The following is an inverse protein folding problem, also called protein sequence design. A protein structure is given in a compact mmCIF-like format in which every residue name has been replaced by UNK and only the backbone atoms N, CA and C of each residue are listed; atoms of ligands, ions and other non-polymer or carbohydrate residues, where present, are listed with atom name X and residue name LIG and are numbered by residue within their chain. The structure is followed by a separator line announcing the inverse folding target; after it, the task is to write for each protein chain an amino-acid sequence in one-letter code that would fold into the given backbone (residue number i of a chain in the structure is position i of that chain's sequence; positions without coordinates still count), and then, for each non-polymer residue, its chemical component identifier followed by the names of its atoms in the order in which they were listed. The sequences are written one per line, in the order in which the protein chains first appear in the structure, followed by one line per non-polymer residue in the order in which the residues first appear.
data_IF_155427544073
#
_entry.id   IF_155427544073
#
_cell.length_a   1.000
_cell.length_b   1.000
_cell.length_c   1.000
_cell.angle_alpha   90.00
_cell.angle_beta   90.00
_cell.angle_gamma   90.00
#
_symmetry.space_group_name_H-M   'P 1'
#
loop_
_entity.id
_entity.type
_entity.pdbx_description
1 polymer ?
#
# COMPACT_ATOMS: atom_id res chain seq x y z
N UNK A 1 -1.61 -11.17 -3.59
CA UNK A 1 -1.40 -12.37 -3.44
C UNK A 1 -0.32 -13.27 -4.45
N UNK A 2 -0.25 -14.39 -4.09
CA UNK A 2 0.52 -15.41 -4.55
C UNK A 2 0.56 -16.68 -5.52
N UNK A 3 1.37 -16.64 -6.50
CA UNK A 3 0.97 -17.59 -7.38
C UNK A 3 0.72 -19.08 -6.78
N UNK A 4 -0.01 -20.29 -7.22
CA UNK A 4 -0.30 -21.42 -6.96
C UNK A 4 1.17 -22.06 -7.02
N UNK A 5 1.53 -22.91 -6.16
CA UNK A 5 2.49 -23.61 -6.59
C UNK A 5 2.56 -25.05 -7.25
N UNK A 6 1.39 -25.64 -8.13
CA UNK A 6 0.92 -26.60 -8.49
C UNK A 6 -0.14 -25.79 -9.74
N UNK A 7 0.51 -25.69 -10.98
CA UNK A 7 0.28 -25.01 -11.98
C UNK A 7 -1.25 -25.41 -12.62
N UNK A 8 -1.60 -26.68 -11.90
CA UNK A 8 -3.40 -27.42 -12.27
C UNK A 8 -4.12 -26.41 -10.80
N UNK A 9 -3.69 -25.55 -9.90
CA UNK A 9 -4.70 -24.83 -9.10
C UNK A 9 -4.81 -23.10 -9.72
N UNK A 10 -5.96 -22.99 -9.34
CA UNK A 10 -6.38 -21.48 -9.87
C UNK A 10 -5.94 -20.54 -8.95
N UNK A 11 -5.98 -20.50 -7.89
CA UNK A 11 -5.39 -19.55 -7.01
C UNK A 11 -4.13 -20.50 -5.85
N UNK A 12 -3.63 -19.65 -5.16
CA UNK A 12 -2.45 -20.56 -4.22
C UNK A 12 -3.53 -20.58 -2.87
N UNK A 13 -3.19 -21.44 -1.90
CA UNK A 13 -3.27 -21.58 -0.63
C UNK A 13 -3.38 -20.60 0.32
N UNK A 14 -2.38 -19.62 0.20
CA UNK A 14 -2.86 -18.36 1.09
C UNK A 14 -3.99 -17.58 0.40
N UNK A 15 -4.04 -17.22 -1.12
CA UNK A 15 -5.22 -16.56 -1.15
C UNK A 15 -6.49 -17.74 -1.24
N UNK A 16 -6.28 -18.89 -0.73
CA UNK A 16 -7.49 -19.21 -0.90
C UNK A 16 -7.90 -19.01 1.03
N UNK A 17 -6.91 -19.11 1.62
CA UNK A 17 -7.06 -18.57 2.97
C UNK A 17 -7.21 -17.31 3.47
N UNK A 18 -6.91 -16.67 2.73
CA UNK A 18 -7.80 -14.82 2.55
C UNK A 18 -9.18 -14.34 2.16
N UNK A 19 -9.40 -15.61 0.73
CA UNK A 19 -10.47 -15.69 0.63
C UNK A 19 -11.45 -16.12 1.20
N UNK A 20 -11.28 -17.53 2.12
CA UNK A 20 -12.16 -17.93 3.28
C UNK A 20 -12.47 -16.68 4.52
N UNK A 21 -11.59 -15.82 4.95
CA UNK A 21 -11.72 -14.74 5.90
C UNK A 21 -12.62 -13.83 5.00
N UNK A 22 -12.38 -12.99 3.89
CA UNK A 22 -13.24 -12.48 3.60
C UNK A 22 -15.03 -12.97 3.35
N UNK A 23 -15.31 -14.15 3.15
CA UNK A 23 -16.36 -14.77 3.61
C UNK A 23 -16.80 -15.10 5.03
N UNK A 24 -16.12 -15.46 5.72
CA UNK A 24 -16.47 -15.39 6.74
C UNK A 24 -16.76 -13.44 7.24
N UNK A 25 -16.22 -13.09 6.99
CA UNK A 25 -16.20 -11.17 7.75
C UNK A 25 -17.62 -10.93 6.72
N UNK A 26 -18.17 -11.78 5.65
CA UNK A 26 -19.24 -11.19 5.18
C UNK A 26 -20.57 -12.09 5.34
N UNK A 27 -20.37 -12.90 5.70
CA UNK A 27 -21.36 -14.07 6.28
C UNK A 27 -21.88 -13.25 7.89
N UNK A 28 -20.47 -13.29 8.39
CA UNK A 28 -21.06 -12.94 9.88
C UNK A 28 -20.62 -11.73 10.66
N UNK A 29 -20.45 -10.63 9.53
CA UNK A 29 -20.66 -9.08 9.83
C UNK A 29 -19.40 -8.71 10.68
N UNK A 30 -18.51 -9.37 11.10
CA UNK A 30 -17.51 -9.14 11.79
C UNK A 30 -15.89 -8.61 10.51
N UNK A 31 -15.39 -7.88 11.02
CA UNK A 31 -14.00 -7.64 10.50
C UNK A 31 -13.06 -8.30 11.34
N UNK A 32 -12.14 -8.87 10.65
CA UNK A 32 -10.48 -9.52 11.02
C UNK A 32 -10.05 -8.50 11.81
N UNK A 33 -10.01 -8.10 13.21
CA UNK A 33 -9.02 -7.34 13.57
C UNK A 33 -7.75 -7.36 13.08
N UNK A 34 -6.99 -6.85 12.54
CA UNK A 34 -5.73 -6.37 12.18
C UNK A 34 -5.05 -5.70 12.88
N UNK A 35 -4.35 -6.11 14.22
CA UNK A 35 -3.18 -4.81 15.04
C UNK A 35 -1.89 -5.39 15.02
N UNK A 36 -1.57 -4.55 14.39
CA UNK A 36 -0.01 -4.49 14.98
C UNK A 36 0.74 -3.18 15.29
N UNK A 37 1.80 -2.77 15.72
CA UNK A 37 2.73 -1.61 16.15
C UNK A 37 3.30 -0.62 15.33
N UNK A 38 3.04 -1.59 13.72
CA UNK A 38 3.28 -0.96 12.61
C UNK A 38 2.35 0.00 11.78
N UNK A 39 1.27 -0.80 11.56
CA UNK A 39 0.15 -0.41 11.36
C UNK A 39 -0.69 0.75 12.00
N UNK A 40 -0.45 0.80 13.47
CA UNK A 40 -1.05 1.62 14.75
C UNK A 40 -0.14 3.04 14.44
N UNK A 41 1.18 3.30 14.09
CA UNK A 41 2.52 4.35 13.71
C UNK A 41 2.05 4.73 12.32
N UNK A 42 1.36 3.94 11.32
CA UNK A 42 1.44 4.40 9.96
C UNK A 42 0.13 5.19 10.19
N UNK A 43 -0.82 4.91 10.89
CA UNK A 43 -2.25 5.43 10.79
C UNK A 43 -2.48 6.31 11.48
N UNK A 44 -1.30 6.91 12.40
CA UNK A 44 -1.25 7.85 13.38
C UNK A 44 -0.45 9.33 12.41
N UNK A 45 0.44 8.38 11.84
CA UNK A 45 1.42 9.54 11.27
C UNK A 45 1.36 9.85 9.83
N UNK A 46 -0.06 8.98 9.12
CA UNK A 46 -0.37 9.33 7.70
C UNK A 46 -0.47 10.50 6.66
N UNK A 47 -1.31 11.46 7.67
CA UNK A 47 -0.93 12.72 7.67
C UNK A 47 -0.23 13.78 7.59
N UNK A 48 1.06 13.22 8.77
CA UNK A 48 2.27 14.18 8.56
C UNK A 48 3.37 13.88 7.97
N UNK A 49 3.27 12.43 7.30
CA UNK A 49 4.02 12.04 6.78
C UNK A 49 3.36 12.05 5.19
N UNK A 50 2.64 12.91 4.77
CA UNK A 50 1.89 13.41 3.43
C UNK A 50 2.54 14.70 3.58
N UNK A 51 2.28 15.78 4.62
CA UNK A 51 2.81 17.17 4.59
C UNK A 51 4.39 16.72 4.28
N UNK A 52 4.78 15.85 5.12
CA UNK A 52 6.16 15.80 5.18
C UNK A 52 6.66 15.70 3.89
N UNK A 53 6.26 14.60 3.14
CA UNK A 53 6.65 14.22 1.47
C UNK A 53 6.40 15.66 1.01
N UNK A 54 5.31 16.44 0.85
CA UNK A 54 5.32 17.76 0.36
C UNK A 54 6.46 18.25 0.37
N UNK A 55 6.45 18.72 1.61
CA UNK A 55 7.86 19.63 2.02
C UNK A 55 9.28 19.04 1.74
N UNK A 56 9.12 18.34 1.61
CA UNK A 56 10.97 17.26 1.51
C UNK A 56 11.19 17.18 0.21
N UNK A 57 10.07 17.19 -0.48
CA UNK A 57 9.97 17.12 -2.54
C UNK A 57 9.60 17.85 -3.38
N UNK A 58 9.50 19.27 -2.38
CA UNK A 58 9.24 20.56 -2.82
C UNK A 58 8.13 20.56 -4.27
N UNK A 59 6.81 19.53 -3.57
CA UNK A 59 6.10 19.29 -3.92
C UNK A 59 4.91 20.80 -4.17
N UNK A 60 4.24 21.06 -5.34
CA UNK A 60 3.11 22.21 -4.89
C UNK A 60 1.80 21.50 -4.11
N UNK A 61 2.02 22.72 -3.27
CA UNK A 61 0.85 22.28 -1.55
C UNK A 61 -0.82 21.49 -2.62
N UNK A 62 -0.66 20.52 -2.21
CA UNK A 62 -2.00 19.73 -2.54
C UNK A 62 -2.31 18.46 -1.18
N UNK A 63 -3.84 18.94 -1.22
CA UNK A 63 -4.26 18.45 -0.06
C UNK A 63 -4.69 16.69 -0.17
N UNK A 64 -4.16 15.64 0.96
CA UNK A 64 -4.81 14.49 0.59
C UNK A 64 -5.93 13.91 0.33
N UNK A 65 -5.65 13.09 -0.79
CA UNK A 65 -6.84 12.41 -1.46
C UNK A 65 -7.49 11.82 -0.38
N UNK A 66 -9.15 12.23 -0.32
CA UNK A 66 -9.88 11.24 0.29
C UNK A 66 -11.37 10.65 -0.64
N UNK A 67 -10.78 10.49 -1.85
CA UNK A 67 -11.61 9.90 -2.97
C UNK A 67 -11.07 8.74 -3.22
N UNK A 68 -12.43 7.62 -3.05
CA UNK A 68 -11.85 6.41 -3.54
C UNK A 68 -12.37 6.14 -5.01
N UNK A 69 -11.85 5.26 -5.92
CA UNK A 69 -11.93 4.93 -6.80
C UNK A 69 -11.92 3.86 -7.05
N UNK A 70 -12.98 3.10 -8.02
CA UNK A 70 -13.27 1.63 -8.26
C UNK A 70 -13.62 1.42 -9.86
N UNK A 71 -13.27 0.23 -10.03
CA UNK A 71 -14.15 -0.26 -11.31
C UNK A 71 -14.29 -2.17 -11.20
N UNK A 72 -15.13 -2.93 -12.17
CA UNK A 72 -14.74 -3.93 -11.66
C UNK A 72 -14.17 -4.94 -11.44
N UNK A 73 -12.96 -4.83 -10.90
CA UNK A 73 -12.05 -5.77 -10.87
C UNK A 73 -11.42 -4.72 -9.82
N UNK A 74 -11.12 -3.64 -9.51
CA UNK A 74 -9.91 -2.82 -8.40
C UNK A 74 -10.96 -2.08 -7.61
N UNK A 75 -10.35 -1.55 -6.26
CA UNK A 75 -10.47 -0.30 -5.72
C UNK A 75 -9.55 -0.15 -4.68
N UNK A 76 -9.35 1.43 -4.95
CA UNK A 76 -8.63 2.36 -4.13
C UNK A 76 -8.55 3.31 -3.43
N UNK A 77 -7.62 3.88 -2.72
CA UNK A 77 -7.88 5.41 -2.50
C UNK A 77 -6.69 5.76 -2.55
N UNK A 78 -5.59 6.35 -3.32
CA UNK A 78 -4.26 7.13 -3.87
C UNK A 78 -4.19 8.09 -2.28
N UNK A 79 -2.84 8.60 -1.77
CA UNK A 79 -2.72 9.84 -1.15
C UNK A 79 -2.74 11.07 -1.66
N UNK A 80 -1.71 11.03 -2.61
CA UNK A 80 -2.21 12.55 -3.49
C UNK A 80 -2.20 12.32 -5.10
N UNK A 81 -2.92 13.16 -5.92
CA UNK A 81 -2.68 13.30 -7.30
C UNK A 81 -2.23 14.50 -7.33
N UNK A 82 -0.99 14.37 -8.22
CA UNK A 82 -0.65 16.01 -8.83
C UNK A 82 -0.18 15.82 -10.31
N UNK A 83 -1.23 16.64 -11.10
CA UNK A 83 -1.20 16.64 -12.39
C UNK A 83 -1.32 15.37 -13.26
N UNK A 84 -0.02 14.34 -13.61
CA UNK A 84 -0.37 13.29 -14.23
C UNK A 84 0.08 12.07 -13.26
N UNK A 85 0.29 12.25 -12.28
CA UNK A 85 1.30 11.35 -11.04
C UNK A 85 0.19 11.10 -10.31
N UNK A 86 0.01 10.04 -9.45
CA UNK A 86 -0.34 9.76 -8.16
C UNK A 86 1.22 9.62 -7.20
N UNK A 87 0.83 9.92 -6.41
CA UNK A 87 1.95 9.21 -5.25
C UNK A 87 0.80 8.46 -3.91
N UNK A 88 2.21 7.64 -3.19
CA UNK A 88 1.23 6.45 -2.35
C UNK A 88 2.50 7.18 -1.02
N UNK A 89 2.26 7.46 0.12
CA UNK A 89 3.33 7.88 0.86
C UNK A 89 3.63 6.71 1.87
N UNK A 90 4.59 6.03 2.44
CA UNK A 90 4.68 5.00 3.37
C UNK A 90 6.00 5.87 4.88
N UNK A 91 5.21 6.28 5.79
CA UNK A 91 5.60 6.33 6.81
C UNK A 91 6.66 5.03 7.52
N UNK A 92 7.87 5.13 7.34
CA UNK A 92 8.99 4.15 8.11
C UNK A 92 8.92 3.97 9.32
N UNK A 93 8.87 2.68 10.44
CA UNK A 93 8.66 2.39 11.48
C UNK A 93 9.73 3.25 12.35
N UNK A 94 11.24 3.19 11.55
CA UNK A 94 12.25 3.57 11.73
C UNK A 94 13.50 3.19 11.27
N UNK A 95 14.51 3.88 11.59
CA UNK A 95 15.96 4.09 10.99
C UNK A 95 16.56 2.53 10.10
N UNK A 96 15.84 1.63 10.34
CA UNK A 96 16.22 0.21 10.04
C UNK A 96 15.35 -0.39 9.48
N UNK A 97 13.34 0.21 9.26
CA UNK A 97 12.98 -0.26 7.97
C UNK A 97 12.85 0.99 7.29
N UNK A 98 14.19 2.13 7.45
CA UNK A 98 13.91 3.22 5.88
C UNK A 98 14.83 2.18 4.84
N UNK A 99 13.86 2.47 3.35
CA UNK A 99 14.66 2.08 2.57
C UNK A 99 16.01 2.59 1.82
N UNK A 100 16.80 2.91 3.12
CA UNK A 100 17.81 4.16 2.46
C UNK A 100 18.58 3.85 1.21
N UNK A 101 19.41 2.25 1.60
CA UNK A 101 20.12 1.98 0.49
C UNK A 101 19.79 1.14 -0.75
N UNK A 102 18.50 0.87 -0.41
CA UNK A 102 17.24 0.11 -1.66
C UNK A 102 17.35 1.09 -2.88
N UNK A 103 17.50 0.07 -4.02
CA UNK A 103 17.77 1.08 -5.11
C UNK A 103 15.83 0.30 -6.05
N UNK A 104 15.59 -0.58 -5.51
CA UNK A 104 14.24 -0.88 -5.98
C UNK A 104 13.61 -1.03 -4.75
N UNK A 105 11.66 -0.71 -5.26
CA UNK A 105 11.08 -0.85 -4.32
C UNK A 105 11.16 -2.61 -3.40
N UNK A 106 10.77 -2.07 -1.95
CA UNK A 106 11.27 -3.21 -1.02
C UNK A 106 10.31 -4.03 -0.76
N UNK A 107 8.90 -3.94 -1.14
CA UNK A 107 7.96 -4.22 -1.14
C UNK A 107 6.95 -4.47 -2.42
N UNK A 108 7.50 -5.73 -3.31
CA UNK A 108 6.07 -5.87 -4.38
C UNK A 108 4.81 -5.55 -4.17
N UNK A 109 3.93 -5.52 -3.49
CA UNK A 109 2.78 -5.37 -2.39
C UNK A 109 2.28 -3.44 -3.36
N UNK A 110 3.56 -2.62 -2.56
CA UNK A 110 3.30 -1.25 -2.61
C UNK A 110 3.67 -0.95 -4.81
N UNK A 111 4.25 -1.90 -5.56
CA UNK A 111 4.62 -1.49 -6.71
C UNK A 111 2.71 -2.03 -7.31
N UNK A 112 2.43 -3.33 -6.80
CA UNK A 112 1.16 -3.51 -7.54
C UNK A 112 -0.43 -2.67 -6.90
N UNK A 113 0.09 -2.54 -6.14
CA UNK A 113 -1.02 -0.98 -5.26
C UNK A 113 -1.22 0.51 -6.17
N UNK A 114 0.56 0.53 -6.51
CA UNK A 114 0.77 1.81 -8.24
C UNK A 114 -0.01 1.60 -9.20
N UNK A 115 0.30 0.49 -9.69
CA UNK A 115 -0.16 0.05 -10.90
C UNK A 115 -1.76 0.08 -10.95
N UNK A 116 -2.51 -0.72 -9.34
CA UNK A 116 -3.81 -0.33 -10.11
C UNK A 116 -4.24 1.27 -9.63
N UNK A 117 -3.43 1.85 -8.65
CA UNK A 117 -4.05 3.17 -8.89
C UNK A 117 -3.89 3.99 -10.23
N UNK A 118 -2.87 4.01 -10.75
CA UNK A 118 -2.65 4.10 -11.96
C UNK A 118 -3.73 4.09 -12.97
N UNK A 119 -4.15 2.20 -13.15
CA UNK A 119 -5.21 1.58 -13.66
C UNK A 119 -6.51 2.26 -13.59
N UNK A 120 -6.49 2.85 -12.35
CA UNK A 120 -8.18 3.50 -11.84
C UNK A 120 -8.08 4.98 -12.27
N UNK A 121 -7.34 5.69 -12.40
CA UNK A 121 -7.37 6.62 -12.48
C UNK A 121 -6.77 7.10 -14.06
N UNK A 122 -6.41 6.05 -15.06
CA UNK A 122 -5.80 6.46 -16.22
C UNK A 122 -4.63 7.06 -16.16
N UNK A 123 -4.08 7.08 -15.47
CA UNK A 123 -2.99 8.06 -15.37
C UNK A 123 -1.63 6.73 -15.56
N UNK A 124 -0.66 7.43 -16.04
CA UNK A 124 0.89 6.16 -16.60
C UNK A 124 1.92 6.57 -15.67
N UNK A 125 2.09 7.41 -14.65
CA UNK A 125 2.73 7.75 -13.56
C UNK A 125 2.71 7.55 -12.24
N UNK A 126 3.25 6.94 -11.44
CA UNK A 126 2.97 6.88 -10.07
C UNK A 126 4.22 7.14 -8.72
N UNK A 127 4.78 7.45 -7.99
CA UNK A 127 5.57 7.71 -6.96
C UNK A 127 5.30 7.07 -5.36
N UNK A 128 6.16 5.73 -5.22
CA UNK A 128 6.12 5.60 -4.10
C UNK A 128 7.36 6.63 -2.82
N UNK A 129 6.86 7.03 -2.04
CA UNK A 129 7.59 7.81 -1.01
C UNK A 129 7.56 7.13 0.46
N UNK A 130 8.59 7.37 0.70
CA UNK A 130 8.87 6.43 1.95
C UNK A 130 9.70 7.48 2.72
N UNK A 131 8.96 8.18 3.78
CA UNK A 131 9.20 8.92 4.89
C UNK A 131 9.53 8.81 6.17
N UNK A 132 10.69 9.22 6.48
CA UNK A 132 11.48 8.56 8.45
C UNK A 132 10.96 10.25 9.19
N UNK A 133 9.56 9.93 10.03
CA UNK A 133 9.34 10.97 10.90
C UNK A 133 9.87 10.47 12.27
N UNK A 134 9.99 11.60 12.99
CA UNK A 134 10.25 11.52 14.59
C UNK A 134 9.38 10.91 14.97
N UNK A 135 9.26 10.31 16.24
CA UNK A 135 8.65 9.37 17.00
C UNK A 135 7.25 10.16 17.40
N UNK A 136 6.40 9.38 17.39
CA UNK A 136 5.07 10.25 17.85
C UNK A 136 5.30 10.51 19.03
N UNK A 137 4.21 11.80 19.39
CA UNK A 137 4.21 11.95 21.26
C UNK A 137 3.58 11.15 21.85
N UNK A 138 2.70 10.16 21.64
CA UNK A 138 1.98 8.94 22.32
C UNK A 138 2.68 7.51 22.36
N UNK A 139 3.87 7.38 22.22
CA UNK A 139 4.88 5.99 22.36
C UNK A 139 4.45 5.60 23.52
N UNK A 140 4.63 4.29 23.63
CA UNK A 140 4.26 2.95 24.88
C UNK A 140 5.42 3.22 25.59
N UNK A 141 5.23 3.42 26.95
CA UNK A 141 6.31 3.95 28.09
C UNK A 141 7.59 2.90 28.07
N UNK A 142 7.38 1.67 27.31
CA UNK A 142 8.49 0.52 27.29
C UNK A 142 9.78 1.02 25.61
N UNK A 143 9.14 2.27 24.86
CA UNK A 143 9.66 2.74 23.65
C UNK A 143 10.61 3.93 23.54
N UNK A 144 11.69 3.81 23.27
CA UNK A 144 12.64 4.91 23.78
C UNK A 144 12.22 5.91 22.30
N UNK A 145 11.58 7.51 22.28
CA UNK A 145 11.88 8.35 21.40
C UNK A 145 12.88 8.53 20.48
N UNK A 146 12.80 8.51 19.21
CA UNK A 146 13.60 9.07 17.85
C UNK A 146 13.42 9.79 17.89
N UNK A 147 14.47 10.85 17.02
CA UNK A 147 14.43 11.58 16.47
C UNK A 147 15.21 12.03 15.05
N UNK A 148 14.19 12.62 13.77
CA UNK A 148 15.31 12.41 12.42
C UNK A 148 15.32 14.30 11.95
N UNK A 149 14.64 14.64 12.45
CA UNK A 149 14.26 16.01 12.20
C UNK A 149 15.54 16.62 11.81
N UNK A 150 16.78 16.55 12.65
CA UNK A 150 17.70 17.14 12.53
C UNK A 150 18.50 16.78 11.62
N UNK A 151 18.59 15.54 10.77
CA UNK A 151 19.20 15.12 9.67
C UNK A 151 18.63 15.77 8.67
N UNK A 152 19.97 15.90 7.35
CA UNK A 152 19.99 16.01 6.30
C UNK A 152 18.53 15.32 5.31
N UNK A 153 18.03 15.98 5.04
CA UNK A 153 16.26 15.53 4.02
C UNK A 153 16.85 14.08 3.10
N UNK A 154 18.12 13.80 2.57
CA UNK A 154 18.31 12.67 2.37
C UNK A 154 18.49 12.19 2.50
N UNK A 155 18.49 11.82 4.00
CA UNK A 155 18.12 10.54 5.38
C UNK A 155 16.75 10.36 5.35
N UNK A 156 16.24 11.36 5.23
CA UNK A 156 14.62 10.61 5.88
C UNK A 156 13.75 11.25 4.46
N UNK A 157 14.02 10.86 3.19
CA UNK A 157 13.13 10.75 2.23
C UNK A 157 13.23 10.00 0.98
N UNK A 158 13.04 9.12 0.69
CA UNK A 158 13.23 8.28 -0.76
C UNK A 158 12.19 8.03 -1.13
N UNK A 159 12.17 7.90 -2.58
CA UNK A 159 11.33 7.97 -3.66
C UNK A 159 11.86 6.99 -4.67
N UNK A 160 11.02 6.34 -5.40
CA UNK A 160 10.60 5.47 -6.25
C UNK A 160 9.56 5.72 -7.41
N UNK A 161 10.22 6.01 -8.61
CA UNK A 161 8.96 6.17 -9.73
C UNK A 161 8.92 5.41 -10.50
N UNK A 162 7.93 4.98 -10.50
CA UNK A 162 6.89 3.67 -11.46
C UNK A 162 6.30 4.06 -12.33
N UNK A 163 6.51 3.47 -13.29
CA UNK A 163 5.72 3.41 -14.95
C UNK A 163 4.78 2.61 -15.25
N UNK A 164 3.26 2.38 -15.49
CA UNK A 164 2.18 1.77 -15.72
C UNK A 164 2.78 0.49 -16.58
N UNK A 165 1.96 -0.49 -16.56
CA UNK A 165 2.39 -1.44 -16.72
C UNK A 165 0.93 -2.40 -17.35
N UNK A 166 0.38 -2.18 -18.72
CA UNK A 166 -0.60 -2.81 -19.07
C UNK A 166 -0.11 -4.68 -19.19
N UNK A 167 0.81 -5.30 -18.69
CA UNK A 167 0.88 -6.94 -19.10
C UNK A 167 0.83 -6.90 -17.19
N UNK A 168 1.20 -5.52 -16.01
CA UNK A 168 0.98 -6.13 -14.65
C UNK A 168 -0.90 -6.16 -14.27
N UNK A 169 -1.23 -5.00 -14.84
CA UNK A 169 -2.47 -4.91 -14.80
C UNK A 169 -3.45 -6.62 -15.43
N UNK A 170 -2.92 -6.74 -16.46
CA UNK A 170 -3.88 -7.74 -17.37
C UNK A 170 -3.84 -9.10 -16.46
N UNK A 171 -2.40 -9.60 -15.58
CA UNK A 171 -2.08 -10.35 -14.84
C UNK A 171 -2.89 -9.94 -13.25
N UNK A 172 -2.93 -9.05 -12.94
CA UNK A 172 -4.07 -8.61 -11.39
C UNK A 172 -5.17 -8.98 -11.93
N UNK A 173 -5.88 -8.56 -13.38
CA UNK A 173 -7.22 -8.79 -13.73
C UNK A 173 -7.73 -10.20 -13.84
N UNK A 174 -6.40 -11.12 -14.25
CA UNK A 174 -6.61 -12.58 -14.78
C UNK A 174 -6.72 -13.18 -13.17
N UNK A 175 -5.88 -12.55 -12.05
CA UNK A 175 -6.12 -13.27 -10.72
C UNK A 175 -7.34 -12.92 -10.25
N UNK A 176 -8.10 -11.84 -10.36
CA UNK A 176 -9.22 -11.39 -10.05
C UNK A 176 -10.37 -12.73 -10.28
N UNK A 177 -10.32 -12.60 -11.21
CA UNK A 177 -10.93 -13.20 -12.21
C UNK A 177 -10.86 -15.29 -11.65
N UNK A 178 -9.73 -15.62 -11.80
CA UNK A 178 -9.69 -16.81 -10.99
C UNK A 178 -10.25 -16.81 -9.50
N UNK A 179 -9.97 -16.30 -8.62
CA UNK A 179 -10.67 -16.04 -7.06
C UNK A 179 -11.97 -16.03 -7.61
N UNK A 180 -12.79 -15.27 -8.17
CA UNK A 180 -13.89 -15.48 -8.49
C UNK A 180 -14.85 -16.46 -9.05
N UNK A 181 -13.82 -16.94 -10.43
CA UNK A 181 -14.22 -18.68 -10.18
C UNK A 181 -14.40 -19.85 -9.32
N UNK A 182 -12.67 -19.06 -7.97
CA UNK A 182 -12.81 -20.32 -7.50
C UNK A 182 -14.08 -20.13 -5.94
N UNK A 183 -14.49 -18.90 -5.61
CA UNK A 183 -15.48 -18.55 -4.55
C UNK A 183 -16.74 -19.05 -5.31
N UNK A 184 -16.97 -19.38 -7.01
CA UNK A 184 -18.28 -20.35 -7.16
C UNK A 184 -18.58 -21.67 -6.98
N UNK A 185 -17.33 -21.93 -6.33
CA UNK A 185 -16.76 -23.73 -6.17
C UNK A 185 -17.10 -23.78 -4.58
N UNK A 186 -17.14 -22.87 -3.56
CA UNK A 186 -17.01 -23.12 -3.02
C UNK A 186 -18.64 -23.34 -1.88
N UNK A 187 -19.33 -24.32 -2.07
CA UNK A 187 -20.51 -24.73 -1.23
C UNK A 187 -20.46 -24.45 0.49
N UNK A 188 -21.41 -23.88 0.69
CA UNK A 188 -22.29 -23.09 1.94
C UNK A 188 -23.49 -23.98 2.03
N UNK A 189 -23.63 -25.34 1.84
CA UNK A 189 -24.78 -26.07 2.14
C UNK A 189 -24.17 -27.06 3.15
#
# INVERSE_FOLDING_TARGET
MTNPRNKTELISETTKSYVYDCLKEQIYGYKKEISNKYISKGLSLEDEAIDKAIELLDLPFTLKNEESYENDFFKGTPDLIIKDTVYDIKCSWDEFTFPLFENEIPTKDYYYQLQVYMNLLGLKKAVLVYVLLDSPENLPAWETPKTYSHLDKKYRIKKYDVEYSEDVIADLKQRVTNIREFIKTINYE
#
